data_IF_030510694143
#
_entry.id   IF_030510694143
#
_cell.length_a   1.000
_cell.length_b   1.000
_cell.length_c   1.000
_cell.angle_alpha   90.00
_cell.angle_beta   90.00
_cell.angle_gamma   90.00
#
_symmetry.space_group_name_H-M   'P 1'
#
loop_
_entity.id
_entity.type
_entity.pdbx_description
1 polymer ?
#
# COMPACT_ATOMS: atom_id res chain seq x y z
N UNK A 1 -0.13 -11.41 -3.62
CA UNK A 1 0.71 -11.16 -4.23
C UNK A 1 1.40 -11.06 -2.80
N UNK A 2 3.08 -11.68 -2.38
CA UNK A 2 3.68 -11.56 -1.13
C UNK A 2 3.48 -10.44 -0.94
N UNK A 3 3.72 -9.37 -1.38
CA UNK A 3 3.63 -7.93 -0.79
C UNK A 3 2.27 -8.09 -0.21
N UNK A 4 1.14 -8.11 -0.51
CA UNK A 4 0.11 -8.18 -0.13
C UNK A 4 0.19 -8.99 1.19
N UNK A 5 0.37 -9.84 1.43
CA UNK A 5 0.70 -11.00 2.55
C UNK A 5 1.64 -9.38 3.83
N UNK A 6 2.47 -9.49 3.39
CA UNK A 6 3.75 -8.92 4.21
C UNK A 6 2.62 -7.49 4.73
N UNK A 7 1.97 -6.63 3.85
CA UNK A 7 0.85 -5.65 4.54
C UNK A 7 0.12 -6.05 5.63
N UNK A 8 -0.96 -7.25 5.31
CA UNK A 8 -1.76 -7.83 5.76
C UNK A 8 -1.27 -7.98 7.14
N UNK A 9 0.06 -8.71 7.15
CA UNK A 9 0.17 -8.88 8.99
C UNK A 9 1.70 -8.08 9.23
N UNK A 10 1.30 -6.65 8.60
CA UNK A 10 1.86 -5.40 9.23
C UNK A 10 3.13 -5.48 9.32
N UNK A 11 4.05 -6.34 8.48
CA UNK A 11 5.49 -6.84 8.50
C UNK A 11 5.93 -5.35 7.42
N UNK A 12 6.83 -4.41 7.68
CA UNK A 12 6.89 -3.56 7.30
C UNK A 12 8.63 -3.85 6.62
N UNK A 13 8.96 -4.82 7.50
CA UNK A 13 10.67 -4.93 6.81
C UNK A 13 10.49 -6.07 5.50
N UNK A 14 9.13 -6.98 5.85
CA UNK A 14 9.18 -7.75 4.71
C UNK A 14 8.97 -7.11 3.54
N UNK A 15 7.73 -6.03 4.05
CA UNK A 15 7.12 -5.41 2.60
C UNK A 15 8.36 -4.43 2.12
N UNK A 16 9.66 -3.56 2.90
CA UNK A 16 11.00 -3.35 2.01
C UNK A 16 11.27 -4.37 1.20
N UNK A 17 11.77 -5.67 1.81
CA UNK A 17 12.33 -6.11 1.05
C UNK A 17 11.91 -6.54 -0.22
N UNK A 18 10.43 -7.18 -0.03
CA UNK A 18 9.97 -7.71 -1.38
C UNK A 18 9.85 -6.53 -2.50
N UNK A 19 9.57 -5.37 -2.07
CA UNK A 19 9.97 -3.62 -2.95
C UNK A 19 11.38 -3.72 -3.67
N UNK A 20 12.37 -3.63 -3.16
CA UNK A 20 13.84 -3.64 -3.14
C UNK A 20 13.71 -4.73 -4.18
N UNK A 21 13.30 -6.41 -4.01
CA UNK A 21 13.61 -7.08 -5.39
C UNK A 21 12.81 -6.80 -6.26
N UNK A 22 11.89 -5.51 -6.68
CA UNK A 22 11.28 -5.58 -7.71
C UNK A 22 9.92 -5.93 -7.68
N UNK A 23 9.23 -6.15 -6.57
CA UNK A 23 7.88 -6.16 -6.18
C UNK A 23 7.07 -5.05 -6.60
N UNK A 24 6.00 -5.27 -7.31
CA UNK A 24 4.98 -3.85 -7.52
C UNK A 24 4.38 -3.71 -6.44
N UNK A 25 5.20 -2.12 -6.60
CA UNK A 25 3.69 -1.54 -5.18
C UNK A 25 2.58 -1.07 -5.59
N UNK A 26 2.23 -0.46 -6.62
CA UNK A 26 1.05 -0.24 -7.40
C UNK A 26 0.17 -0.92 -7.72
N UNK A 27 0.42 -2.58 -8.02
CA UNK A 27 -0.39 -3.39 -8.15
C UNK A 27 -1.85 -3.34 -7.63
N UNK A 28 -2.73 -2.86 -8.79
CA UNK A 28 -3.94 -2.32 -8.36
C UNK A 28 -5.32 -3.88 -9.09
N UNK A 29 -6.66 -3.64 -8.07
CA UNK A 29 -6.86 -4.56 -8.70
C UNK A 29 -7.82 -4.20 -10.01
N UNK A 30 -9.04 -5.39 -10.36
CA UNK A 30 -9.83 -5.16 -11.42
C UNK A 30 -10.24 -4.13 -11.51
N UNK A 31 -10.58 -3.16 -10.14
CA UNK A 31 -11.29 -2.16 -10.67
C UNK A 31 -10.19 -0.80 -10.46
N UNK A 32 -8.80 -0.67 -10.42
CA UNK A 32 -8.08 0.05 -10.90
C UNK A 32 -7.68 0.38 -8.97
N UNK A 33 -8.24 0.02 -8.30
CA UNK A 33 -7.45 0.53 -6.77
C UNK A 33 -6.76 -0.20 -6.64
N UNK A 34 -5.42 1.19 -5.58
CA UNK A 34 -4.21 0.24 -5.35
C UNK A 34 -4.85 -0.25 -4.15
N UNK A 35 -4.95 -1.71 -4.14
CA UNK A 35 -5.14 -2.45 -3.41
C UNK A 35 -4.29 -2.34 -1.78
N UNK A 36 -3.09 -2.12 -2.18
CA UNK A 36 -1.77 -1.96 -0.88
C UNK A 36 -2.33 -1.10 0.27
N UNK A 37 -2.93 0.25 0.02
CA UNK A 37 -2.92 0.79 1.19
C UNK A 37 -4.02 0.33 1.83
N UNK A 38 -5.20 -0.23 1.01
CA UNK A 38 -6.42 -0.53 1.36
C UNK A 38 -6.40 -1.85 2.13
N UNK A 39 -5.29 -2.26 2.16
CA UNK A 39 -4.79 -3.91 2.96
C UNK A 39 -3.97 -3.23 4.56
N UNK A 40 -3.36 -2.49 4.19
CA UNK A 40 -2.75 -1.30 5.42
C UNK A 40 -3.44 -1.27 6.71
N UNK A 41 -3.48 -2.14 7.58
CA UNK A 41 -3.85 -2.05 8.91
C UNK A 41 -3.85 -0.94 9.85
N UNK A 42 -2.95 -0.44 9.34
CA UNK A 42 -2.23 0.46 10.93
C UNK A 42 -1.72 1.96 9.78
N UNK A 43 -1.56 2.84 10.58
CA UNK A 43 -1.22 4.06 10.18
C UNK A 43 0.23 4.16 9.68
N UNK A 44 1.00 3.19 10.19
CA UNK A 44 2.50 2.98 10.17
C UNK A 44 2.80 2.08 8.74
N UNK A 45 2.08 0.92 8.51
CA UNK A 45 2.43 0.61 7.33
C UNK A 45 1.71 1.23 6.00
N UNK A 46 0.74 2.12 6.63
CA UNK A 46 0.37 3.15 5.26
C UNK A 46 1.31 3.70 5.39
N UNK A 47 2.10 4.70 6.29
CA UNK A 47 2.96 5.40 6.17
C UNK A 47 4.13 4.69 5.27
N UNK A 48 4.52 3.85 5.51
CA UNK A 48 5.72 3.21 5.38
C UNK A 48 5.87 2.54 3.85
N UNK A 49 3.94 1.91 3.08
CA UNK A 49 3.83 2.37 1.78
C UNK A 49 4.26 3.47 1.04
N UNK A 50 4.03 4.26 1.68
CA UNK A 50 3.80 5.91 0.48
C UNK A 50 5.34 6.57 0.87
N UNK A 51 6.35 5.71 1.55
CA UNK A 51 7.36 6.37 1.51
C UNK A 51 8.50 4.97 0.47
N UNK A 52 7.85 3.78 0.41
CA UNK A 52 8.18 3.18 -0.37
C UNK A 52 7.80 3.27 -2.03
N UNK A 53 6.96 4.42 -2.55
CA UNK A 53 6.67 5.25 -3.14
C UNK A 53 5.26 4.60 -3.51
N UNK A 54 4.41 3.97 -2.65
CA UNK A 54 2.82 3.48 -2.87
C UNK A 54 2.28 5.03 -2.99
N UNK A 55 1.42 5.20 -4.53
CA UNK A 55 0.68 5.47 -4.90
C UNK A 55 -0.69 5.75 -4.46
N UNK A 56 -1.14 7.20 -3.75
CA UNK A 56 -2.19 6.83 -2.58
C UNK A 56 -3.48 7.77 -3.49
N UNK A 57 -2.98 8.57 -4.77
CA UNK A 57 -3.72 8.69 -5.83
C UNK A 57 -4.89 8.07 -6.43
N UNK A 58 -4.78 6.89 -6.69
CA UNK A 58 -5.30 5.59 -6.90
C UNK A 58 -6.23 4.56 -6.07
N UNK A 59 -6.74 5.33 -4.81
CA UNK A 59 -7.53 5.22 -3.76
C UNK A 59 -8.57 6.02 -3.94
N UNK A 60 -8.59 6.81 -4.46
CA UNK A 60 -9.52 7.75 -4.73
C UNK A 60 -10.66 8.11 -5.56
N UNK A 61 -11.52 6.57 -5.61
CA UNK A 61 -12.59 7.14 -6.50
C UNK A 61 -14.17 6.87 -5.46
N UNK A 62 -13.47 7.14 -4.19
CA UNK A 62 -14.63 7.45 -2.74
C UNK A 62 -13.75 8.32 -1.40
N UNK A 63 -14.23 9.68 -1.96
CA UNK A 63 -14.22 10.49 -0.88
C UNK A 63 -12.68 11.09 -0.38
N UNK A 64 -12.02 12.10 -0.83
CA UNK A 64 -10.63 12.63 -0.85
C UNK A 64 -10.12 12.66 0.54
N UNK A 65 -8.83 12.16 0.89
CA UNK A 65 -7.70 12.15 1.68
C UNK A 65 -6.88 12.97 2.78
N UNK A 66 -7.58 14.02 2.43
CA UNK A 66 -7.57 15.69 2.67
C UNK A 66 -7.59 15.62 3.95
N UNK A 67 -9.16 15.32 4.32
CA UNK A 67 -9.74 14.62 5.86
C UNK A 67 -8.86 14.20 6.54
N UNK A 68 -7.90 13.40 6.44
CA UNK A 68 -7.11 12.56 7.42
C UNK A 68 -5.40 12.93 7.56
N UNK A 69 -5.21 14.52 7.11
CA UNK A 69 -3.91 14.95 7.89
C UNK A 69 -4.50 16.57 8.77
#
# INVERSE_FOLDING_TARGET
TPLHVAVEFDNNEAASLLVEKGASINAVDSEGFTLLLMRATTLDMAEHLVILGARTADMYRMGRLDDLI
#
